data_IF_372108691674
#
_entry.id   IF_372108691674
#
_cell.length_a   1.000
_cell.length_b   1.000
_cell.length_c   1.000
_cell.angle_alpha   90.00
_cell.angle_beta   90.00
_cell.angle_gamma   90.00
#
_symmetry.space_group_name_H-M   'P 1'
#
loop_
_entity.id
_entity.type
_entity.pdbx_description
1 polymer ?
#
# COMPACT_ATOMS: atom_id res chain seq x y z
N UNK A 1 25.67 22.51 -13.53
CA UNK A 1 24.87 23.09 -12.36
C UNK A 1 23.53 21.21 -11.84
N UNK A 2 23.42 20.22 -12.54
CA UNK A 2 22.57 19.41 -12.29
C UNK A 2 22.80 17.91 -11.27
N UNK A 3 24.15 18.04 -10.71
CA UNK A 3 24.71 17.25 -10.34
C UNK A 3 24.15 17.61 -8.71
N UNK A 4 23.01 18.96 -8.33
CA UNK A 4 23.18 18.89 -6.63
C UNK A 4 21.32 18.96 -6.45
N UNK A 5 21.02 18.11 -7.66
CA UNK A 5 19.77 17.73 -7.04
C UNK A 5 19.62 16.66 -6.00
N UNK A 6 18.98 16.73 -4.55
CA UNK A 6 18.98 15.79 -3.54
C UNK A 6 18.20 14.68 -3.52
N UNK A 7 18.85 13.81 -4.52
CA UNK A 7 17.98 12.56 -4.96
C UNK A 7 19.47 11.33 -5.42
N UNK A 8 20.77 12.09 -5.40
CA UNK A 8 22.03 10.98 -5.83
C UNK A 8 21.70 10.17 -4.59
N UNK A 9 20.81 9.09 -4.33
CA UNK A 9 21.21 7.87 -3.21
C UNK A 9 23.03 7.73 -4.49
N UNK A 10 23.54 7.36 -3.18
CA UNK A 10 24.98 6.54 -4.05
C UNK A 10 24.62 5.73 -5.29
N UNK A 11 25.31 5.69 -5.71
CA UNK A 11 25.50 4.50 -7.63
C UNK A 11 24.53 3.05 -6.66
N UNK A 12 25.15 2.62 -5.34
CA UNK A 12 24.56 1.33 -4.55
C UNK A 12 22.91 1.59 -4.54
N UNK A 13 22.51 2.45 -3.96
CA UNK A 13 21.43 2.89 -3.27
C UNK A 13 20.19 3.00 -4.30
N UNK A 14 20.82 3.77 -5.66
CA UNK A 14 19.79 3.50 -6.70
C UNK A 14 19.59 1.91 -7.35
N UNK A 15 20.82 1.78 -6.97
CA UNK A 15 20.99 0.06 -7.88
C UNK A 15 19.74 -0.78 -7.05
N UNK A 16 19.87 -0.70 -5.90
CA UNK A 16 18.80 -1.41 -4.74
C UNK A 16 17.50 -1.05 -4.72
N UNK A 17 17.37 0.04 -5.54
CA UNK A 17 15.64 0.70 -5.68
C UNK A 17 15.46 0.32 -6.74
N UNK A 18 16.12 -0.23 -7.93
CA UNK A 18 15.87 -0.22 -9.15
C UNK A 18 15.61 -2.11 -9.33
N UNK A 19 16.71 -2.59 -8.70
CA UNK A 19 16.59 -4.29 -8.23
C UNK A 19 15.14 -4.24 -7.17
N UNK A 20 14.80 -3.67 -6.39
CA UNK A 20 13.53 -3.64 -5.71
C UNK A 20 12.32 -3.68 -6.20
N UNK A 21 12.17 -2.46 -7.11
CA UNK A 21 11.12 -2.30 -8.36
C UNK A 21 11.09 -3.45 -9.38
N UNK A 22 12.02 -3.96 -9.57
CA UNK A 22 12.43 -4.98 -10.16
C UNK A 22 11.58 -6.16 -9.98
N UNK A 23 12.34 -6.57 -8.98
CA UNK A 23 11.82 -7.84 -8.39
C UNK A 23 10.53 -7.67 -8.15
N UNK A 24 9.77 -6.37 -7.23
CA UNK A 24 8.00 -6.01 -7.41
C UNK A 24 7.54 -6.17 -8.26
N UNK A 25 7.77 -5.88 -9.37
CA UNK A 25 7.43 -6.10 -11.10
C UNK A 25 7.40 -7.67 -11.25
N UNK A 26 8.56 -8.40 -11.39
CA UNK A 26 8.57 -9.74 -11.20
C UNK A 26 7.26 -10.49 -10.60
N UNK A 27 7.65 -10.73 -9.38
CA UNK A 27 6.60 -11.02 -8.67
C UNK A 27 5.44 -10.62 -8.86
N UNK A 28 4.81 -9.75 -8.98
CA UNK A 28 3.26 -9.04 -9.16
C UNK A 28 3.08 -9.81 -10.55
N UNK A 29 3.67 -9.39 -11.32
CA UNK A 29 3.93 -10.38 -13.01
C UNK A 29 3.55 -11.98 -12.95
N UNK A 30 4.48 -12.48 -12.37
CA UNK A 30 4.39 -14.09 -12.42
C UNK A 30 2.74 -14.23 -11.28
N UNK A 31 2.75 -13.44 -10.51
CA UNK A 31 1.36 -13.56 -9.74
C UNK A 31 -0.16 -13.61 -10.69
N UNK A 32 0.03 -12.30 -11.52
CA UNK A 32 -0.63 -11.95 -12.71
C UNK A 32 -0.44 -13.22 -13.95
N UNK A 33 0.16 -13.67 -14.00
CA UNK A 33 0.82 -14.72 -14.91
C UNK A 33 0.01 -16.22 -14.89
N UNK A 34 -0.11 -16.28 -13.62
CA UNK A 34 -0.53 -17.50 -12.89
C UNK A 34 -2.29 -17.32 -12.75
N UNK A 35 -2.79 -15.83 -11.95
CA UNK A 35 -4.43 -15.80 -12.60
C UNK A 35 -4.88 -15.88 -13.41
N UNK A 36 -4.07 -15.38 -14.87
CA UNK A 36 -4.38 -15.28 -16.25
C UNK A 36 -4.42 -16.93 -16.82
N UNK A 37 -3.73 -17.22 -16.22
CA UNK A 37 -3.44 -18.74 -17.19
C UNK A 37 -5.10 -19.35 -16.91
N UNK A 38 -5.36 -20.51 -18.15
CA UNK A 38 -6.83 -20.42 -18.21
C UNK A 38 -8.38 -20.00 -18.25
N UNK A 39 -7.98 -18.63 -18.02
CA UNK A 39 -8.99 -17.71 -18.22
C UNK A 39 -9.02 -17.29 -19.92
N UNK A 40 -10.64 -17.34 -20.31
CA UNK A 40 -11.26 -16.95 -21.41
C UNK A 40 -11.23 -15.37 -21.56
N UNK A 41 -11.15 -14.96 -22.37
CA UNK A 41 -10.86 -13.05 -22.53
C UNK A 41 -12.19 -12.40 -21.94
N UNK A 42 -13.30 -12.85 -21.65
CA UNK A 42 -13.90 -12.41 -20.11
C UNK A 42 -13.78 -12.37 -18.85
N UNK A 43 -12.97 -13.58 -18.54
CA UNK A 43 -12.98 -14.09 -17.11
C UNK A 43 -11.19 -12.60 -16.92
N UNK A 44 -10.55 -12.55 -18.15
CA UNK A 44 -9.56 -11.74 -18.28
C UNK A 44 -9.69 -10.55 -17.77
N UNK A 45 -10.57 -9.62 -18.98
CA UNK A 45 -11.10 -8.51 -18.65
C UNK A 45 -11.96 -8.53 -17.28
N UNK A 46 -12.69 -9.62 -16.78
CA UNK A 46 -12.97 -9.06 -15.43
C UNK A 46 -11.84 -9.17 -13.78
N UNK A 47 -11.11 -9.60 -14.36
CA UNK A 47 -9.46 -10.05 -13.90
C UNK A 47 -8.77 -8.80 -13.64
N UNK A 48 -8.53 -8.32 -15.05
CA UNK A 48 -8.09 -6.72 -14.70
C UNK A 48 -8.93 -5.73 -14.27
N UNK A 49 -10.06 -5.80 -13.74
CA UNK A 49 -11.05 -4.79 -13.81
C UNK A 49 -10.99 -5.05 -11.93
N UNK A 50 -11.57 -5.76 -11.77
CA UNK A 50 -10.97 -6.69 -10.15
C UNK A 50 -9.91 -6.26 -9.46
N UNK A 51 -9.00 -6.43 -9.97
CA UNK A 51 -7.37 -6.35 -9.47
C UNK A 51 -7.14 -4.45 -9.71
N UNK A 52 -7.64 -3.67 -10.85
CA UNK A 52 -7.61 -2.36 -10.85
C UNK A 52 -8.21 -1.90 -9.55
N UNK A 53 -9.81 -2.14 -9.29
CA UNK A 53 -10.83 -1.97 -8.17
C UNK A 53 -9.48 -2.02 -6.59
N UNK A 54 -8.94 -2.65 -6.29
CA UNK A 54 -7.95 -3.84 -5.35
C UNK A 54 -6.75 -2.94 -5.52
N UNK A 55 -6.11 -2.33 -6.25
CA UNK A 55 -4.98 -1.24 -6.57
C UNK A 55 -5.71 -0.38 -6.16
N UNK A 56 -6.82 0.45 -6.34
CA UNK A 56 -6.87 1.82 -6.60
C UNK A 56 -7.45 1.61 -4.81
N UNK A 57 -7.83 0.81 -4.13
CA UNK A 57 -8.15 0.91 -2.73
C UNK A 57 -6.45 0.29 -1.70
N UNK A 58 -5.67 0.17 -2.25
CA UNK A 58 -4.21 0.04 -1.90
C UNK A 58 -3.96 1.55 -2.01
N UNK A 59 -4.05 1.76 -3.44
CA UNK A 59 -3.48 3.59 -3.62
C UNK A 59 -3.83 4.74 -2.80
N UNK A 60 -5.79 4.55 -2.28
CA UNK A 60 -6.20 5.41 -1.78
C UNK A 60 -5.78 5.84 -0.04
N UNK A 61 -4.99 4.60 0.45
CA UNK A 61 -4.10 4.27 1.90
C UNK A 61 -3.23 4.56 1.77
N UNK A 62 -2.08 4.22 0.71
CA UNK A 62 -0.95 3.82 0.59
C UNK A 62 0.30 5.16 0.17
N UNK A 63 -0.80 5.88 -0.59
CA UNK A 63 0.10 7.38 -0.78
C UNK A 63 -0.07 8.02 0.49
N UNK A 64 -0.52 8.27 0.87
CA UNK A 64 0.09 8.92 2.75
C UNK A 64 1.56 8.60 3.41
N UNK A 65 1.29 7.16 2.74
CA UNK A 65 2.21 6.47 4.04
C UNK A 65 3.81 6.06 2.86
N UNK A 66 3.84 6.71 1.61
CA UNK A 66 4.46 6.61 0.72
C UNK A 66 5.18 8.17 0.54
N UNK A 67 4.40 9.16 0.94
CA UNK A 67 4.75 10.52 0.49
C UNK A 67 5.19 10.98 1.64
N UNK A 68 4.68 10.83 2.93
CA UNK A 68 5.08 11.72 3.88
C UNK A 68 5.05 10.95 5.33
N UNK A 69 6.31 10.59 6.50
CA UNK A 69 7.15 12.41 5.84
C UNK A 69 8.21 11.77 5.22
N UNK A 70 8.61 12.76 4.48
CA UNK A 70 9.87 12.27 3.47
C UNK A 70 11.37 12.26 4.34
N UNK A 71 12.06 11.33 4.35
CA UNK A 71 13.62 11.30 5.14
C UNK A 71 14.30 12.36 4.30
N UNK A 72 14.11 12.87 3.29
CA UNK A 72 14.74 14.52 2.91
C UNK A 72 14.34 15.66 3.27
N UNK A 73 13.08 15.45 3.71
CA UNK A 73 12.35 17.07 4.94
C UNK A 73 13.54 17.99 4.90
N UNK A 74 14.35 17.33 5.90
CA UNK A 74 15.39 18.55 6.93
C UNK A 74 16.31 18.99 5.71
N UNK A 75 16.72 18.24 4.45
CA UNK A 75 17.60 18.73 3.63
C UNK A 75 17.40 19.38 2.74
N UNK A 76 15.92 19.33 2.39
CA UNK A 76 15.16 20.15 1.13
C UNK A 76 15.34 21.56 2.00
N UNK A 77 14.55 21.44 3.15
CA UNK A 77 14.33 22.63 3.79
C UNK A 77 15.71 23.47 3.33
N UNK A 78 16.95 23.12 4.06
CA UNK A 78 17.87 23.81 3.96
C UNK A 78 18.41 23.98 2.21
N UNK A 79 18.11 23.52 1.32
CA UNK A 79 18.41 23.60 -0.18
C UNK A 79 16.96 24.41 -0.66
N UNK A 80 16.06 24.69 0.02
CA UNK A 80 14.76 25.68 -0.21
C UNK A 80 14.41 25.98 -2.02
N UNK A 81 13.89 23.96 -2.85
CA UNK A 81 14.24 24.05 -4.05
C UNK A 81 12.96 24.93 -4.39
N UNK A 82 12.72 25.53 -5.61
CA UNK A 82 11.51 25.79 -6.33
C UNK A 82 10.43 25.07 -6.35
N UNK A 83 9.15 25.71 -6.23
CA UNK A 83 7.82 24.05 -6.65
C UNK A 83 8.02 23.24 -6.88
N UNK A 84 8.72 23.33 -8.51
CA UNK A 84 8.62 22.32 -9.75
C UNK A 84 9.50 21.44 -9.01
N UNK A 85 10.60 21.69 -8.35
CA UNK A 85 11.61 20.96 -7.99
C UNK A 85 10.88 20.00 -7.06
N UNK A 86 10.02 20.35 -5.84
CA UNK A 86 9.80 19.70 -4.68
C UNK A 86 8.47 18.56 -5.72
N UNK A 87 7.90 19.69 -6.66
CA UNK A 87 6.31 18.11 -7.33
C UNK A 87 7.42 17.23 -8.10
N UNK A 88 8.71 17.39 -8.60
CA UNK A 88 9.21 15.94 -9.67
C UNK A 88 10.28 15.19 -8.61
N UNK A 89 10.35 15.94 -6.98
CA UNK A 89 11.03 15.10 -5.99
C UNK A 89 9.87 14.15 -5.53
N UNK A 90 8.60 14.57 -5.36
CA UNK A 90 7.31 14.03 -4.59
C UNK A 90 6.98 12.90 -6.21
N UNK A 91 6.82 13.52 -7.32
CA UNK A 91 6.71 12.28 -8.15
C UNK A 91 7.40 11.16 -8.59
N UNK A 92 8.54 11.66 -8.63
CA UNK A 92 9.78 10.42 -8.71
C UNK A 92 9.87 9.52 -7.65
N UNK A 93 9.07 9.74 -6.38
CA UNK A 93 9.19 9.15 -5.18
C UNK A 93 7.96 8.11 -5.43
N UNK A 94 6.62 8.89 -5.82
CA UNK A 94 5.75 8.09 -6.31
C UNK A 94 5.14 7.06 -7.22
N UNK A 95 5.79 7.93 -8.29
CA UNK A 95 5.42 7.43 -9.98
C UNK A 95 5.74 6.18 -9.80
N UNK A 96 7.01 5.50 -9.49
CA UNK A 96 7.48 3.96 -9.68
C UNK A 96 6.26 3.26 -9.05
N UNK A 97 5.20 3.82 -8.15
CA UNK A 97 4.26 2.73 -7.18
C UNK A 97 3.46 2.29 -8.70
N UNK A 98 2.39 3.13 -8.98
CA UNK A 98 1.44 2.90 -9.85
C UNK A 98 2.11 2.34 -11.22
N UNK A 99 3.28 2.64 -11.49
CA UNK A 99 4.03 1.98 -13.01
C UNK A 99 4.66 -0.05 -12.50
N UNK A 100 4.87 -0.13 -11.07
CA UNK A 100 5.21 -1.29 -11.32
C UNK A 100 3.56 -1.66 -10.61
N UNK A 101 2.61 -1.25 -10.03
CA UNK A 101 1.51 -1.65 -10.01
C UNK A 101 0.75 -1.67 -11.36
N UNK A 102 0.67 -0.79 -12.57
CA UNK A 102 0.19 -2.01 -13.63
C UNK A 102 0.46 -3.07 -14.35
N UNK A 103 1.50 -3.55 -13.99
CA UNK A 103 2.23 -5.11 -14.56
C UNK A 103 1.20 -5.88 -14.54
N UNK A 104 0.57 -5.87 -13.60
CA UNK A 104 -0.41 -7.55 -13.77
C UNK A 104 -1.48 -7.31 -14.71
N UNK A 105 -1.85 -6.12 -15.18
CA UNK A 105 -2.96 -5.65 -15.84
C UNK A 105 -2.36 -6.20 -17.54
N UNK A 106 -0.55 -5.65 -17.58
CA UNK A 106 -0.28 -6.02 -18.90
C UNK A 106 0.21 -7.45 -18.97
N UNK A 107 0.44 -8.70 -18.04
CA UNK A 107 0.82 -9.67 -18.09
C UNK A 107 -0.40 -10.64 -18.45
N UNK A 108 -1.57 -10.32 -17.74
CA UNK A 108 -2.71 -10.78 -17.98
C UNK A 108 -3.32 -10.93 -19.08
N UNK A 109 -3.10 -9.61 -19.44
CA UNK A 109 -3.48 -9.37 -21.36
C UNK A 109 -2.65 -9.21 -21.84
N UNK A 110 -1.08 -10.10 -22.09
CA UNK A 110 0.03 -10.42 -22.79
C UNK A 110 -0.09 -11.85 -23.68
N UNK A 111 -1.02 -12.91 -23.60
CA UNK A 111 -1.05 -13.60 -24.35
C UNK A 111 -2.04 -13.33 -25.84
N UNK A 112 -0.74 -12.12 -26.32
CA UNK A 112 -1.23 -11.58 -27.85
C UNK A 112 -2.31 -11.26 -28.50
N UNK A 113 -3.46 -11.04 -27.76
CA UNK A 113 -4.76 -10.66 -28.22
C UNK A 113 -5.50 -9.49 -28.16
N UNK A 114 -5.28 -8.57 -27.09
CA UNK A 114 -5.88 -8.07 -26.25
C UNK A 114 -5.04 -6.78 -25.99
N UNK A 115 -4.47 -5.88 -26.76
CA UNK A 115 -3.42 -4.61 -26.48
C UNK A 115 -4.24 -3.75 -25.72
N UNK A 116 -5.59 -3.30 -26.02
CA UNK A 116 -6.96 -2.06 -25.73
C UNK A 116 -7.12 -2.72 -24.28
N UNK A 117 -6.71 -4.13 -23.44
CA UNK A 117 -7.27 -4.36 -22.04
C UNK A 117 -5.75 -4.20 -21.31
N UNK A 118 -5.10 -4.14 -22.29
CA UNK A 118 -3.93 -4.38 -21.35
C UNK A 118 -3.62 -2.38 -21.17
N UNK A 119 -3.97 -1.32 -22.01
CA UNK A 119 -4.19 -0.22 -22.40
C UNK A 119 -5.19 -0.18 -21.40
N UNK A 120 -6.17 -0.28 -21.00
CA UNK A 120 -7.23 0.44 -20.07
C UNK A 120 -6.80 -0.43 -18.76
N UNK A 121 -6.39 -1.55 -18.40
CA UNK A 121 -5.93 -1.72 -16.87
C UNK A 121 -4.45 -0.94 -16.51
N UNK A 122 -3.62 -0.34 -17.39
CA UNK A 122 -1.99 -0.05 -16.86
C UNK A 122 -2.89 1.39 -17.17
N UNK A 123 -3.72 2.47 -18.14
CA UNK A 123 -4.05 3.66 -17.82
C UNK A 123 -4.47 3.87 -16.58
N UNK A 124 -5.94 2.74 -16.16
CA UNK A 124 -6.83 2.73 -14.56
C UNK A 124 -5.81 3.02 -13.52
N UNK A 125 -4.89 1.95 -13.65
CA UNK A 125 -3.67 2.01 -12.31
C UNK A 125 -3.25 3.18 -12.08
N UNK A 126 -2.57 3.81 -13.75
CA UNK A 126 -1.77 5.07 -13.70
C UNK A 126 -2.79 6.65 -13.18
N UNK A 127 -4.16 6.23 -13.49
CA UNK A 127 -4.73 7.25 -13.44
C UNK A 127 -5.07 7.65 -12.14
N UNK A 128 -5.71 6.12 -11.35
CA UNK A 128 -5.86 6.51 -9.84
C UNK A 128 -5.08 6.61 -8.88
N UNK A 129 -3.17 6.28 -9.62
CA UNK A 129 -2.46 6.41 -8.81
C UNK A 129 -2.17 8.21 -8.95
N UNK A 130 -1.74 8.65 -10.25
CA UNK A 130 -2.07 9.92 -9.99
C UNK A 130 -3.11 10.93 -9.37
N UNK A 131 -4.22 10.19 -9.36
CA UNK A 131 -5.36 11.38 -8.83
C UNK A 131 -5.24 10.93 -7.08
N UNK A 132 -4.57 9.86 -6.74
CA UNK A 132 -4.18 9.68 -5.35
C UNK A 132 -3.08 10.57 -5.17
N UNK A 133 -2.19 10.88 -5.87
CA UNK A 133 -0.78 11.84 -5.42
C UNK A 133 -1.55 13.42 -5.76
N UNK A 134 -2.05 13.71 -6.51
CA UNK A 134 -2.73 15.27 -6.49
C UNK A 134 -3.86 15.24 -5.66
N UNK A 135 -4.40 14.37 -5.55
CA UNK A 135 -5.24 14.57 -4.02
C UNK A 135 -4.68 14.64 -2.68
N UNK A 136 -3.92 14.14 -2.45
CA UNK A 136 -3.40 13.99 -1.38
C UNK A 136 -1.95 14.88 -1.30
N UNK A 137 -1.38 15.30 -2.34
CA UNK A 137 -0.15 16.28 -1.97
C UNK A 137 -0.91 17.39 -1.59
N UNK A 138 -1.89 17.88 -2.38
CA UNK A 138 -2.36 19.14 -1.64
C UNK A 138 -3.32 18.95 -0.43
N UNK A 139 -3.29 18.03 0.77
CA UNK A 139 -4.15 17.73 1.35
C UNK A 139 -3.50 18.54 2.59
N UNK A 140 -2.63 19.01 3.01
CA UNK A 140 -1.93 19.58 4.14
C UNK A 140 -2.49 21.45 4.42
N UNK A 141 -2.91 22.03 3.35
CA UNK A 141 -3.42 23.10 3.29
C UNK A 141 -4.99 22.83 3.61
N UNK A 142 -5.76 22.08 3.40
CA UNK A 142 -7.60 21.35 3.65
C UNK A 142 -7.32 21.01 5.02
N UNK A 143 -6.37 20.23 5.72
CA UNK A 143 -6.39 19.97 7.14
C UNK A 143 -6.16 20.83 8.15
N UNK A 144 -5.21 22.01 7.56
CA UNK A 144 -5.12 23.45 8.64
C UNK A 144 -6.27 23.91 8.31
N UNK A 145 -6.56 24.28 7.58
CA UNK A 145 -8.45 24.93 7.41
C UNK A 145 -9.47 24.23 8.02
N UNK A 146 -9.17 22.93 8.40
CA UNK A 146 -10.56 22.38 8.76
C UNK A 146 -10.12 22.66 10.63
N UNK A 147 -8.88 22.65 11.14
CA UNK A 147 -8.60 22.65 12.32
C UNK A 147 -8.56 24.67 12.72
N UNK A 148 -8.63 24.98 11.63
CA UNK A 148 -9.12 26.64 12.18
C UNK A 148 -10.29 26.94 12.16
N UNK A 149 -11.10 25.35 11.79
CA UNK A 149 -12.89 25.78 11.39
C UNK A 149 -13.44 26.53 10.54
N UNK A 150 -12.13 26.75 9.76
CA UNK A 150 -12.59 27.70 8.17
C UNK A 150 -12.85 26.59 7.34
N UNK A 151 -13.04 25.35 7.37
CA UNK A 151 -13.71 24.24 6.83
C UNK A 151 -14.51 23.18 7.87
N UNK A 152 -14.89 23.03 6.86
CA UNK A 152 -15.73 20.87 7.82
C UNK A 152 -16.92 21.19 8.42
N UNK A 153 -18.04 22.48 8.21
CA UNK A 153 -19.02 22.96 8.72
C UNK A 153 -20.09 22.16 8.58
N UNK A 154 -20.25 21.12 7.70
CA UNK A 154 -21.10 20.33 7.32
C UNK A 154 -20.93 19.07 8.49
N UNK A 155 -19.74 18.89 8.53
CA UNK A 155 -19.73 17.54 9.18
C UNK A 155 -19.58 17.83 10.92
N UNK A 156 -19.41 18.93 11.44
CA UNK A 156 -19.48 19.39 12.68
C UNK A 156 -21.12 19.26 12.82
N UNK A 157 -21.88 19.97 11.92
CA UNK A 157 -23.25 20.18 11.94
C UNK A 157 -24.05 18.81 12.06
N UNK A 158 -23.53 17.64 11.18
CA UNK A 158 -23.72 16.16 11.21
C UNK A 158 -23.56 15.65 12.59
N UNK A 159 -22.26 15.48 13.28
CA UNK A 159 -22.30 15.21 14.78
C UNK A 159 -22.55 15.97 15.60
N UNK A 160 -23.46 16.97 15.73
CA UNK A 160 -23.91 17.53 16.28
C UNK A 160 -25.73 17.28 16.41
N UNK A 161 -26.33 16.66 15.25
CA UNK A 161 -27.30 16.21 15.10
C UNK A 161 -27.63 14.60 15.15
N UNK A 162 -26.28 14.30 15.18
CA UNK A 162 -26.20 12.47 15.97
C UNK A 162 -24.83 12.44 15.86
N UNK A 163 -24.46 12.48 17.24
CA UNK A 163 -23.39 12.17 17.91
C UNK A 163 -22.87 11.12 17.59
N UNK A 164 -23.58 9.39 17.09
CA UNK A 164 -22.85 8.16 17.25
C UNK A 164 -22.64 8.50 15.65
N UNK A 165 -22.65 9.18 14.71
CA UNK A 165 -21.90 10.00 13.58
C UNK A 165 -20.55 9.90 13.37
N UNK A 166 -19.90 10.77 14.32
CA UNK A 166 -18.42 10.75 15.03
C UNK A 166 -17.60 9.95 14.83
N UNK A 167 -16.65 10.37 13.96
CA UNK A 167 -15.72 9.29 13.75
C UNK A 167 -15.07 9.45 14.94
N UNK A 168 -14.45 7.98 15.29
CA UNK A 168 -13.66 7.85 16.29
C UNK A 168 -11.82 8.36 16.19
N UNK A 169 -11.90 8.94 15.79
CA UNK A 169 -10.48 9.91 14.78
C UNK A 169 -10.36 11.23 14.66
N UNK A 170 -9.47 12.04 15.41
CA UNK A 170 -9.32 13.38 15.20
C UNK A 170 -9.86 14.22 13.85
N UNK A 171 -10.20 15.04 14.36
CA UNK A 171 -10.95 15.59 13.36
C UNK A 171 -10.06 16.34 12.12
N UNK A 172 -8.56 16.55 12.42
CA UNK A 172 -7.72 16.81 11.59
C UNK A 172 -7.06 15.73 10.72
N UNK A 173 -7.61 14.74 10.27
CA UNK A 173 -7.83 13.22 9.44
C UNK A 173 -8.84 12.87 9.23
N UNK A 174 -10.04 13.89 9.03
CA UNK A 174 -11.44 13.85 8.44
C UNK A 174 -10.91 14.14 6.90
N UNK A 175 -10.64 15.08 6.89
CA UNK A 175 -10.01 15.52 5.33
C UNK A 175 -9.54 14.18 4.79
N UNK A 176 -8.62 13.68 4.89
CA UNK A 176 -7.72 12.24 4.69
C UNK A 176 -8.79 11.11 4.05
N UNK A 177 -9.74 10.76 5.70
CA UNK A 177 -10.32 9.64 5.30
C UNK A 177 -11.49 10.25 3.99
N UNK A 178 -11.79 11.44 3.84
CA UNK A 178 -13.31 12.09 2.89
C UNK A 178 -12.20 11.57 1.38
N UNK A 179 -10.74 12.27 1.35
CA UNK A 179 -9.55 11.70 -0.23
C UNK A 179 -9.71 10.59 -0.20
N UNK A 180 -9.70 9.73 1.00
CA UNK A 180 -9.40 8.31 0.98
C UNK A 180 -10.48 7.65 0.16
N UNK A 181 -11.68 7.86 0.37
CA UNK A 181 -12.73 7.72 0.07
C UNK A 181 -12.71 8.03 -1.67
N UNK A 182 -12.86 9.19 -2.30
CA UNK A 182 -12.94 9.79 -2.97
C UNK A 182 -12.03 9.14 -4.06
N UNK A 183 -10.80 8.83 -3.84
CA UNK A 183 -9.71 8.01 -4.68
C UNK A 183 -10.37 6.62 -4.75
N UNK A 184 -10.59 5.98 -3.71
CA UNK A 184 -11.01 4.60 -3.75
C UNK A 184 -12.04 4.57 -4.83
N UNK A 185 -13.42 5.81 -4.78
CA UNK A 185 -14.65 5.92 -5.47
C UNK A 185 -13.93 5.84 -7.31
N UNK A 186 -13.37 7.41 -6.98
CA UNK A 186 -12.84 7.37 -8.33
C UNK A 186 -12.45 6.01 -9.10
N UNK A 187 -11.26 5.35 -8.58
CA UNK A 187 -9.89 4.75 -9.16
C UNK A 187 -11.11 2.91 -9.31
N UNK A 188 -11.97 3.38 -8.30
CA UNK A 188 -13.18 1.68 -8.44
C UNK A 188 -14.18 1.83 -9.57
N UNK A 189 -14.32 2.84 -9.64
CA UNK A 189 -16.20 3.37 -10.64
C UNK A 189 -14.93 3.50 -12.15
N UNK A 190 -13.92 4.13 -12.13
CA UNK A 190 -13.00 4.24 -13.86
C UNK A 190 -13.30 2.76 -14.38
N UNK A 191 -12.86 1.48 -13.56
CA UNK A 191 -13.05 0.64 -14.84
C UNK A 191 -14.22 -0.20 -14.88
N UNK A 192 -15.13 0.23 -13.89
CA UNK A 192 -16.73 0.19 -14.32
C UNK A 192 -17.34 1.01 -15.14
N UNK A 193 -17.17 1.98 -15.39
CA UNK A 193 -17.72 3.27 -16.71
C UNK A 193 -16.92 2.49 -17.54
N UNK A 194 -15.45 2.41 -17.77
CA UNK A 194 -14.86 1.57 -18.51
C UNK A 194 -15.38 0.23 -19.42
N UNK A 195 -16.14 -0.58 -18.39
CA UNK A 195 -16.82 -2.11 -19.25
C UNK A 195 -18.49 -0.95 -19.55
N UNK A 196 -19.23 -0.13 -18.99
CA UNK A 196 -20.15 0.01 -19.65
C UNK A 196 -20.06 0.80 -20.89
N UNK A 197 -19.28 1.80 -20.94
CA UNK A 197 -18.92 2.18 -22.43
C UNK A 197 -18.45 1.30 -23.06
N UNK A 198 -17.49 0.12 -22.85
CA UNK A 198 -17.01 -0.77 -23.86
C UNK A 198 -18.37 -1.58 -24.52
N UNK A 199 -19.11 -2.02 -23.62
CA UNK A 199 -20.27 -2.55 -24.07
C UNK A 199 -21.44 -1.81 -24.83
N UNK A 200 -21.65 -0.32 -24.35
CA UNK A 200 -22.31 0.09 -25.09
C UNK A 200 -21.02 0.53 -26.57
N UNK A 201 -20.24 0.75 -26.71
CA UNK A 201 -19.61 0.85 -27.89
C UNK A 201 -19.37 -0.48 -28.94
N UNK A 202 -19.41 -1.59 -28.14
CA UNK A 202 -19.42 -2.75 -29.00
C UNK A 202 -20.85 -2.89 -30.03
N UNK A 203 -22.09 -2.01 -29.45
CA UNK A 203 -22.84 -1.74 -29.89
C UNK A 203 -22.99 -1.08 -31.18
N UNK A 204 -21.85 -0.09 -31.48
CA UNK A 204 -21.69 1.17 -32.42
C UNK A 204 -20.70 0.72 -33.32
N UNK A 205 -19.83 -0.44 -32.71
CA UNK A 205 -18.23 -0.50 -33.20
C UNK A 205 -17.46 0.06 -33.02
N UNK A 206 -17.30 1.07 -31.88
CA UNK A 206 -16.47 1.75 -31.22
C UNK A 206 -15.76 0.82 -30.23
N UNK A 207 -14.24 -0.02 -30.86
CA UNK A 207 -13.68 -1.06 -29.83
C UNK A 207 -12.39 -0.12 -28.87
N UNK A 208 -12.18 1.03 -28.73
CA UNK A 208 -11.70 2.07 -27.66
C UNK A 208 -12.57 2.43 -26.87
N UNK A 209 -13.83 2.72 -26.53
CA UNK A 209 -14.76 3.50 -25.95
C UNK A 209 -14.21 2.89 -24.45
N UNK A 210 -13.72 1.46 -23.89
CA UNK A 210 -13.45 1.83 -22.69
C UNK A 210 -11.73 2.31 -22.35
N UNK A 211 -11.21 3.32 -23.55
CA UNK A 211 -10.33 4.20 -23.06
C UNK A 211 -10.57 5.20 -22.44
N UNK A 212 -12.37 5.97 -22.51
CA UNK A 212 -12.48 6.95 -22.05
C UNK A 212 -12.47 7.41 -20.99
N UNK A 213 -12.71 6.81 -19.66
CA UNK A 213 -12.98 6.41 -18.19
C UNK A 213 -11.49 6.74 -17.77
N UNK A 214 -10.11 5.59 -17.96
CA UNK A 214 -8.93 6.52 -17.68
C UNK A 214 -8.32 7.80 -18.24
N UNK A 215 -9.23 7.57 -19.28
CA UNK A 215 -7.79 8.95 -20.15
C UNK A 215 -8.71 10.61 -19.19
N UNK A 216 -9.93 10.08 -19.33
CA UNK A 216 -10.90 11.38 -18.94
C UNK A 216 -10.59 11.61 -17.16
N UNK A 217 -9.75 10.85 -16.20
CA UNK A 217 -9.47 10.93 -14.93
C UNK A 217 -8.00 11.08 -15.18
N UNK A 218 -7.20 11.18 -15.96
CA UNK A 218 -5.22 11.26 -16.32
C UNK A 218 -5.76 12.10 -16.93
N UNK A 219 -6.79 13.17 -17.79
CA UNK A 219 -7.11 14.53 -18.02
C UNK A 219 -7.14 15.32 -17.14
N UNK A 220 -8.03 14.71 -16.12
CA UNK A 220 -8.56 15.61 -14.87
C UNK A 220 -7.36 16.11 -13.85
N UNK A 221 -6.63 14.58 -13.66
CA UNK A 221 -5.46 14.53 -12.54
C UNK A 221 -4.18 15.52 -13.09
N UNK A 222 -4.30 15.61 -14.25
CA UNK A 222 -3.11 16.46 -15.38
C UNK A 222 -3.50 18.06 -14.91
N UNK A 223 -4.74 18.42 -15.26
CA UNK A 223 -5.16 19.48 -14.42
C UNK A 223 -5.12 20.08 -13.43
N UNK A 224 -5.19 19.16 -12.33
CA UNK A 224 -5.06 19.48 -10.78
C UNK A 224 -3.56 19.29 -10.40
N UNK A 225 -3.23 18.86 -11.14
CA UNK A 225 -1.60 18.57 -11.07
C UNK A 225 -0.82 19.89 -11.64
N UNK A 226 -1.16 20.50 -12.50
CA UNK A 226 -0.81 21.69 -13.09
C UNK A 226 -1.26 22.80 -12.67
N UNK A 227 -2.35 22.65 -11.91
CA UNK A 227 -2.88 24.10 -10.74
C UNK A 227 -1.96 24.04 -9.58
N UNK A 228 -1.59 22.71 -8.93
CA UNK A 228 -0.72 22.31 -7.76
C UNK A 228 0.43 23.10 -8.31
N UNK A 229 1.48 22.96 -9.04
CA UNK A 229 3.09 22.90 -9.30
C UNK A 229 3.25 24.68 -9.16
N UNK A 230 2.14 25.40 -9.05
CA UNK A 230 2.73 27.01 -8.72
C UNK A 230 2.80 27.26 -7.28
N UNK A 231 1.90 26.54 -6.26
CA UNK A 231 2.13 26.82 -4.93
C UNK A 231 2.14 25.12 -4.12
N UNK A 232 3.08 24.43 -4.74
CA UNK A 232 3.15 23.20 -4.15
C UNK A 232 4.47 23.10 -3.33
N UNK A 233 5.20 24.51 -2.74
CA UNK A 233 6.04 24.80 -2.16
C UNK A 233 5.08 24.42 -0.66
N UNK A 234 4.07 25.56 -0.40
CA UNK A 234 3.37 25.70 0.46
C UNK A 234 2.77 24.30 1.01
N UNK A 235 1.84 23.64 0.35
CA UNK A 235 1.50 22.34 0.07
C UNK A 235 2.39 20.84 1.04
N UNK A 236 3.57 21.47 0.16
CA UNK A 236 4.58 20.40 0.55
C UNK A 236 4.53 20.69 1.79
N UNK A 237 5.00 21.29 2.65
CA UNK A 237 5.42 21.06 3.55
C UNK A 237 4.82 21.30 4.73
N UNK A 238 3.41 22.41 4.31
CA UNK A 238 2.39 22.31 5.37
C UNK A 238 2.03 20.48 5.32
N UNK A 239 1.54 19.55 4.15
CA UNK A 239 1.62 18.71 4.20
C UNK A 239 2.44 17.83 5.51
N UNK A 240 3.77 17.87 5.08
CA UNK A 240 4.51 17.23 6.22
C UNK A 240 4.74 17.49 7.52
N UNK A 241 4.28 18.70 7.96
CA UNK A 241 4.08 19.12 9.37
C UNK A 241 3.19 18.13 9.79
N UNK A 242 1.94 18.40 9.20
CA UNK A 242 0.57 17.98 9.39
C UNK A 242 0.92 16.31 9.83
N UNK A 243 1.32 15.80 8.94
CA UNK A 243 1.93 14.84 9.00
C UNK A 243 2.55 13.60 10.19
N UNK A 244 3.54 14.69 10.19
CA UNK A 244 4.01 14.68 11.10
C UNK A 244 3.64 14.70 12.72
N UNK A 245 2.94 15.53 12.47
CA UNK A 245 2.06 15.83 13.88
C UNK A 245 1.32 14.64 14.07
N UNK A 246 0.46 13.90 13.11
CA UNK A 246 -0.70 13.23 13.22
C UNK A 246 0.37 11.93 13.58
N UNK A 247 1.03 11.75 12.95
CA UNK A 247 2.40 10.60 13.35
C UNK A 247 2.76 10.83 14.86
N UNK A 248 2.68 12.04 14.98
CA UNK A 248 3.16 12.15 16.81
C UNK A 248 2.38 11.96 17.76
N UNK A 249 0.89 12.58 16.98
CA UNK A 249 -0.47 12.75 18.00
C UNK A 249 -0.95 11.18 17.99
N UNK A 250 -0.22 9.98 17.08
CA UNK A 250 -0.50 8.76 17.44
C UNK A 250 0.59 8.06 18.30
N UNK A 251 1.61 8.52 17.97
CA UNK A 251 2.77 7.98 18.95
C UNK A 251 2.53 9.10 20.48
N UNK A 252 1.84 10.01 20.86
CA UNK A 252 1.36 10.26 21.65
C UNK A 252 0.37 10.65 22.59
N UNK A 253 -1.30 9.61 21.76
CA UNK A 253 -2.12 9.76 22.22
C UNK A 253 -1.84 8.74 23.54
N UNK A 254 -2.35 9.20 24.57
CA UNK A 254 -2.49 8.76 25.93
C UNK A 254 -3.62 7.47 26.17
N UNK A 255 -4.34 7.97 24.93
CA UNK A 255 -5.57 7.00 25.40
C UNK A 255 -5.30 5.74 24.69
N UNK A 256 -4.90 5.25 23.66
CA UNK A 256 -4.53 4.25 23.46
C UNK A 256 -3.62 3.76 24.89
N UNK A 257 -3.86 2.72 25.35
CA UNK A 257 -3.01 1.83 26.80
C UNK A 257 -1.89 1.52 26.23
N UNK A 258 -0.52 1.54 26.06
CA UNK A 258 0.38 1.30 25.19
C UNK A 258 0.27 -0.64 25.45
N UNK A 259 0.16 -1.13 24.27
CA UNK A 259 0.05 -2.63 24.45
C UNK A 259 1.37 -3.34 25.44
N UNK A 260 0.73 -4.10 26.50
CA UNK A 260 1.65 -3.85 27.39
C UNK A 260 2.61 -5.07 27.06
N UNK A 261 3.65 -5.53 27.03
CA UNK A 261 4.65 -6.45 26.63
C UNK A 261 4.23 -7.77 26.66
N UNK A 262 3.20 -8.06 28.21
CA UNK A 262 2.36 -9.21 28.77
C UNK A 262 1.34 -9.34 27.40
N UNK A 263 1.00 -8.58 27.06
CA UNK A 263 -0.08 -8.81 25.42
C UNK A 263 0.20 -9.54 24.53
N UNK A 264 1.53 -9.60 24.39
CA UNK A 264 2.39 -10.78 23.35
C UNK A 264 2.73 -12.18 24.43
N UNK A 265 1.59 -12.41 24.60
CA UNK A 265 1.98 -13.65 25.51
C UNK A 265 1.81 -15.27 24.59
N UNK A 266 1.45 -15.03 23.43
CA UNK A 266 2.28 -16.05 22.60
C UNK A 266 3.29 -16.38 22.10
N UNK A 267 4.14 -15.36 22.02
CA UNK A 267 5.81 -15.30 22.17
C UNK A 267 6.23 -15.69 23.20
N UNK A 268 7.74 -16.91 23.44
CA UNK A 268 8.26 -17.29 24.39
C UNK A 268 8.68 -15.89 24.99
N UNK A 269 8.57 -16.17 26.58
CA UNK A 269 9.27 -15.33 27.19
C UNK A 269 10.41 -14.08 26.67
N UNK A 270 11.56 -15.33 26.99
CA UNK A 270 12.81 -14.65 26.24
C UNK A 270 12.55 -13.56 25.06
N UNK A 271 11.46 -13.89 23.96
CA UNK A 271 11.76 -12.80 23.57
C UNK A 271 9.99 -11.58 23.05
N UNK A 272 9.75 -11.80 24.14
CA UNK A 272 8.56 -11.09 24.45
C UNK A 272 8.72 -9.46 23.88
N UNK A 273 10.25 -9.39 24.65
CA UNK A 273 10.35 -7.65 24.64
C UNK A 273 10.75 -7.29 23.00
N UNK A 274 11.69 -8.20 22.26
CA UNK A 274 11.72 -7.61 20.80
C UNK A 274 10.63 -8.03 20.25
N UNK A 275 9.84 -8.89 20.14
CA UNK A 275 8.45 -9.13 19.21
C UNK A 275 7.74 -7.95 19.67
N UNK A 276 7.45 -7.62 21.07
CA UNK A 276 6.67 -6.52 21.26
C UNK A 276 6.66 -4.51 20.87
N UNK A 277 8.77 -4.91 21.06
CA UNK A 277 9.22 -3.50 20.07
C UNK A 277 9.00 -3.84 18.53
N UNK A 278 9.13 -5.14 17.67
CA UNK A 278 9.43 -4.89 16.64
C UNK A 278 7.44 -4.47 16.17
N UNK A 279 6.19 -5.31 16.92
CA UNK A 279 4.88 -4.92 16.88
C UNK A 279 4.44 -3.69 16.99
N UNK A 280 5.17 -3.25 17.91
CA UNK A 280 4.24 -1.48 18.33
C UNK A 280 4.71 -0.38 17.06
N UNK A 281 6.41 -0.51 16.98
CA UNK A 281 6.70 -0.19 15.89
C UNK A 281 6.06 -0.17 14.53
N UNK A 282 5.60 -1.16 14.02
CA UNK A 282 5.32 -1.27 12.81
C UNK A 282 3.56 -1.02 12.77
N UNK A 283 2.82 -1.59 13.77
CA UNK A 283 1.53 -0.76 13.73
C UNK A 283 1.16 0.48 13.88
N UNK A 284 2.13 1.42 14.16
CA UNK A 284 2.46 2.56 14.29
C UNK A 284 2.85 3.43 12.83
N UNK A 285 3.32 2.64 12.37
CA UNK A 285 3.61 3.19 10.42
C UNK A 285 3.46 2.34 9.38
N UNK A 286 2.32 1.39 9.81
CA UNK A 286 1.60 0.45 8.64
C UNK A 286 0.64 -0.17 9.05
N UNK A 287 -0.89 -0.20 8.82
CA UNK A 287 -2.15 -0.40 9.84
C UNK A 287 -1.78 -1.94 9.35
N UNK A 288 -0.83 -3.19 9.92
CA UNK A 288 -0.75 -3.96 9.12
C UNK A 288 -2.18 -4.99 9.24
N UNK A 289 -3.08 -4.90 10.61
CA UNK A 289 -4.19 -5.35 10.80
C UNK A 289 -5.13 -5.41 9.75
N UNK A 290 -5.63 -3.82 9.61
CA UNK A 290 -6.40 -3.36 8.20
C UNK A 290 -5.91 -4.12 6.48
N UNK A 291 -4.06 -4.05 6.58
CA UNK A 291 -4.31 -4.71 5.43
C UNK A 291 -4.46 -5.94 5.00
N UNK A 292 -3.83 -7.19 6.14
CA UNK A 292 -4.51 -8.27 6.36
C UNK A 292 -5.77 -8.84 6.60
N UNK A 293 -6.61 -7.93 7.10
CA UNK A 293 -8.03 -8.04 6.78
C UNK A 293 -8.71 -7.93 5.48
N UNK A 294 -8.51 -6.69 5.12
CA UNK A 294 -8.45 -6.23 3.58
C UNK A 294 -7.77 -7.70 2.68
N UNK A 295 -6.74 -7.82 2.86
CA UNK A 295 -5.87 -9.07 1.78
C UNK A 295 -7.07 -10.48 1.76
N UNK A 296 -6.98 -10.80 3.43
CA UNK A 296 -8.04 -12.09 3.80
C UNK A 296 -9.63 -11.68 2.77
N UNK A 297 -10.60 -10.71 3.21
CA UNK A 297 -11.61 -10.74 2.54
C UNK A 297 -11.33 -10.41 0.85
N UNK A 298 -9.83 -9.66 0.48
CA UNK A 298 -9.91 -10.53 -1.23
C UNK A 298 -9.47 -11.97 -1.39
N UNK A 299 -8.98 -12.61 -0.61
CA UNK A 299 -8.80 -14.09 -0.81
C UNK A 299 -10.51 -15.31 -0.48
N UNK A 300 -11.24 -14.46 0.52
CA UNK A 300 -12.24 -15.05 0.49
C UNK A 300 -13.26 -14.97 -0.78
N UNK A 301 -13.10 -13.26 -1.39
CA UNK A 301 -14.07 -12.95 -2.50
C UNK A 301 -13.69 -13.23 -3.48
N UNK A 302 -12.22 -13.74 -3.87
CA UNK A 302 -11.82 -14.02 -4.79
C UNK A 302 -12.17 -15.45 -5.16
N UNK A 303 -12.28 -16.90 -4.33
CA UNK A 303 -13.23 -18.22 -4.50
C UNK A 303 -14.11 -18.25 -3.88
N UNK A 304 -14.78 -17.38 -3.26
CA UNK A 304 -16.49 -17.55 -3.49
C UNK A 304 -16.94 -17.05 -4.93
N UNK A 305 -16.32 -15.68 -5.54
CA UNK A 305 -16.18 -15.48 -6.81
C UNK A 305 -15.92 -16.81 -7.93
N UNK A 306 -15.18 -17.75 -7.83
CA UNK A 306 -15.08 -19.04 -8.27
C UNK A 306 -13.97 -18.48 -9.41
N UNK A 307 -13.21 -17.57 -9.32
CA UNK A 307 -11.99 -17.01 -10.94
C UNK A 307 -11.53 -18.27 -10.94
N UNK A 308 -11.12 -19.11 -10.66
CA UNK A 308 -10.49 -20.32 -11.27
C UNK A 308 -8.90 -20.40 -10.24
N UNK A 309 -8.82 -21.90 -9.91
CA UNK A 309 -7.35 -22.15 -9.33
C UNK A 309 -6.26 -21.23 -9.11
N UNK A 310 -5.95 -20.82 -10.08
CA UNK A 310 -4.69 -20.06 -10.93
C UNK A 310 -5.27 -18.33 -9.71
N UNK A 311 -6.00 -17.93 -10.04
CA UNK A 311 -6.36 -16.14 -9.47
C UNK A 311 -6.53 -16.97 -7.44
N UNK A 312 -6.97 -17.81 -7.26
CA UNK A 312 -7.23 -17.92 -6.26
C UNK A 312 -5.65 -18.63 -5.28
N UNK A 313 -5.03 -18.84 -5.88
CA UNK A 313 -3.75 -19.44 -5.50
C UNK A 313 -2.82 -18.39 -6.08
N UNK A 314 -2.57 -17.35 -6.58
CA UNK A 314 -2.00 -16.12 -6.75
C UNK A 314 -2.44 -14.92 -5.37
N UNK A 315 -3.79 -15.34 -5.16
CA UNK A 315 -4.52 -14.24 -4.05
C UNK A 315 -3.60 -14.46 -2.88
N UNK A 316 -3.80 -15.76 -2.66
CA UNK A 316 -3.43 -16.70 -1.55
C UNK A 316 -1.41 -16.03 -1.32
N UNK A 317 -0.62 -16.40 -2.18
CA UNK A 317 0.72 -15.61 -3.00
C UNK A 317 0.85 -14.21 -2.38
N UNK A 318 0.04 -13.86 -2.96
CA UNK A 318 -0.24 -12.07 -3.47
C UNK A 318 -0.07 -11.81 -1.50
N UNK A 319 -0.78 -12.18 -0.87
CA UNK A 319 -1.23 -11.91 0.87
C UNK A 319 -0.40 -12.77 1.78
N UNK A 320 0.24 -13.84 1.56
CA UNK A 320 1.66 -14.12 2.06
C UNK A 320 2.93 -13.21 2.03
N UNK A 321 3.04 -12.92 0.54
CA UNK A 321 4.12 -12.09 0.26
C UNK A 321 3.69 -10.85 1.00
N UNK A 322 2.30 -10.25 0.44
CA UNK A 322 3.00 -8.96 1.24
C UNK A 322 2.56 -8.34 2.80
N UNK A 323 1.96 -9.95 3.29
CA UNK A 323 1.92 -9.66 5.05
C UNK A 323 3.37 -9.92 5.85
N UNK A 324 3.89 -11.22 5.21
CA UNK A 324 5.54 -11.59 5.74
C UNK A 324 6.28 -10.26 5.22
N UNK A 325 6.61 -9.78 4.00
CA UNK A 325 7.21 -8.50 3.14
C UNK A 325 7.20 -7.80 4.51
N UNK A 326 6.27 -6.80 4.81
CA UNK A 326 6.15 -5.65 5.87
C UNK A 326 6.69 -6.11 6.87
N UNK A 327 7.25 -7.11 7.63
CA UNK A 327 8.27 -7.09 8.66
C UNK A 327 9.75 -6.24 8.22
N UNK A 328 9.87 -6.28 6.84
CA UNK A 328 11.25 -5.65 6.34
C UNK A 328 10.91 -4.32 6.67
N UNK A 329 10.56 -3.37 7.31
CA UNK A 329 9.64 -2.54 7.33
C UNK A 329 10.69 -2.00 8.98
N UNK A 330 10.62 -2.72 9.75
CA UNK A 330 11.45 -3.53 10.74
C UNK A 330 12.77 -3.57 11.31
N UNK A 331 13.45 -3.40 9.51
CA UNK A 331 14.69 -3.01 9.57
C UNK A 331 15.39 -1.78 9.14
N UNK A 332 14.45 -0.91 9.14
CA UNK A 332 14.49 0.52 9.17
C UNK A 332 14.68 1.64 10.25
N UNK A 333 15.82 1.96 10.33
CA UNK A 333 16.26 2.41 11.82
C UNK A 333 15.18 3.98 12.18
N UNK A 334 13.92 4.16 11.07
CA UNK A 334 13.09 4.45 11.43
C UNK A 334 11.64 4.20 12.17
N UNK A 335 11.42 2.59 11.95
CA UNK A 335 10.47 1.65 12.59
C UNK A 335 11.18 1.42 13.73
N UNK A 336 12.47 1.03 13.83
CA UNK A 336 13.33 0.73 14.94
C UNK A 336 14.60 0.90 15.00
N UNK A 337 15.14 1.81 16.03
CA UNK A 337 16.83 2.12 15.41
C UNK A 337 17.40 1.16 16.19
N UNK A 338 18.72 1.19 15.07
CA UNK A 338 19.70 0.12 15.00
C UNK A 338 20.29 -0.58 16.50
N UNK A 339 20.54 0.93 17.70
CA UNK A 339 21.01 1.14 18.64
C UNK A 339 20.03 0.12 19.93
N UNK A 340 18.32 0.66 19.19
CA UNK A 340 17.60 -0.63 19.68
C UNK A 340 17.63 -1.58 19.82
N UNK A 341 17.65 -2.45 18.67
CA UNK A 341 17.99 -3.74 18.16
C UNK A 341 19.14 -4.26 18.56
N UNK A 342 20.34 -3.87 18.66
CA UNK A 342 21.68 -4.09 19.79
C UNK A 342 21.40 -4.39 21.20
N UNK A 343 20.71 -3.43 21.88
CA UNK A 343 20.19 -4.05 22.89
C UNK A 343 19.02 -4.64 23.06
N UNK A 344 18.65 -5.30 22.29
CA UNK A 344 17.41 -6.08 22.44
C UNK A 344 17.83 -7.73 21.87
N UNK A 345 19.15 -7.77 21.48
CA UNK A 345 19.30 -8.97 21.39
C UNK A 345 20.05 -9.07 19.77
N UNK A 346 21.28 -10.26 19.64
CA UNK A 346 22.02 -10.56 18.86
C UNK A 346 21.08 -11.09 17.37
N UNK A 347 21.45 -11.35 16.36
CA UNK A 347 20.66 -11.48 14.89
C UNK A 347 19.82 -12.72 15.08
N UNK A 348 20.50 -13.71 16.30
CA UNK A 348 19.39 -15.09 15.97
C UNK A 348 17.98 -14.70 16.73
N UNK A 349 18.03 -14.02 17.79
CA UNK A 349 16.57 -13.12 18.84
C UNK A 349 15.89 -12.21 17.91
N UNK A 350 16.84 -11.83 17.16
CA UNK A 350 15.94 -10.87 15.50
C UNK A 350 15.13 -11.83 14.94
N UNK A 351 15.60 -12.53 14.24
CA UNK A 351 15.05 -13.61 13.49
C UNK A 351 14.50 -14.39 14.04
N UNK A 352 14.41 -14.70 15.15
CA UNK A 352 13.02 -15.50 15.67
C UNK A 352 12.04 -14.28 16.65
N UNK A 353 12.31 -13.34 16.94
CA UNK A 353 11.27 -12.14 16.75
C UNK A 353 10.66 -11.87 15.97
N UNK A 354 11.56 -11.84 14.56
CA UNK A 354 10.46 -11.24 13.53
C UNK A 354 10.05 -12.36 12.33
N UNK A 355 10.48 -13.94 12.56
CA UNK A 355 9.44 -14.94 12.42
C UNK A 355 8.33 -15.46 13.05
N UNK A 356 8.22 -14.69 14.86
CA UNK A 356 7.13 -14.77 15.25
C UNK A 356 6.26 -13.78 15.09
N UNK A 357 6.79 -12.31 14.70
CA UNK A 357 5.62 -11.51 14.23
C UNK A 357 5.11 -11.93 12.99
N UNK A 358 6.02 -12.56 12.02
CA UNK A 358 5.19 -13.11 10.71
C UNK A 358 3.85 -13.78 11.10
N UNK A 359 4.10 -14.98 11.89
CA UNK A 359 3.66 -16.40 12.55
C UNK A 359 1.96 -15.52 13.08
N UNK A 360 2.04 -14.64 13.75
CA UNK A 360 1.08 -14.36 13.88
C UNK A 360 -0.29 -14.26 13.23
N UNK A 361 -0.08 -14.17 12.12
CA UNK A 361 -1.53 -13.69 10.71
C UNK A 361 -1.38 -14.74 10.04
N UNK A 362 -1.26 -16.82 11.01
CA UNK A 362 -1.25 -17.47 10.45
C UNK A 362 -2.75 -18.11 10.98
N UNK A 363 -2.80 -17.89 11.97
CA UNK A 363 -4.29 -17.71 12.99
C UNK A 363 -5.48 -17.48 11.83
N UNK A 364 -5.64 -16.14 11.55
CA UNK A 364 -6.74 -15.64 10.66
C UNK A 364 -6.39 -16.15 9.38
N UNK A 365 -5.41 -16.70 8.59
CA UNK A 365 -5.15 -17.10 7.25
C UNK A 365 -6.10 -18.67 7.50
N UNK A 366 -6.03 -19.48 8.38
CA UNK A 366 -6.09 -20.37 8.63
C UNK A 366 -7.71 -20.13 8.71
N UNK A 367 -8.16 -19.28 9.71
CA UNK A 367 -9.50 -19.59 9.92
C UNK A 367 -10.18 -19.18 9.08
N UNK A 368 -10.06 -18.33 7.34
CA UNK A 368 -10.10 -17.82 6.65
C UNK A 368 -10.24 -19.24 5.69
N UNK A 369 -9.07 -19.91 5.50
CA UNK A 369 -9.51 -21.25 4.95
C UNK A 369 -10.29 -22.14 5.03
N UNK A 370 -10.62 -22.31 6.91
CA UNK A 370 -11.54 -23.54 7.69
C UNK A 370 -12.78 -22.44 6.69
N UNK A 371 -13.19 -21.76 6.98
CA UNK A 371 -14.25 -20.71 6.58
C UNK A 371 -14.32 -21.28 4.75
N UNK A 372 -13.74 -21.47 4.45
CA UNK A 372 -13.86 -21.60 2.82
C UNK A 372 -14.15 -22.91 2.49
N UNK A 373 -13.09 -23.90 3.11
CA UNK A 373 -13.88 -25.48 3.96
C UNK A 373 -14.95 -25.62 3.69
N UNK A 374 -15.91 -24.61 4.40
CA UNK A 374 -16.97 -24.78 4.95
C UNK A 374 -18.18 -24.16 4.12
N UNK A 375 -17.72 -23.00 3.44
CA UNK A 375 -18.12 -22.61 2.16
C UNK A 375 -18.22 -22.81 0.67
N UNK A 376 -17.41 -23.58 0.63
CA UNK A 376 -16.89 -23.54 -1.27
C UNK A 376 -16.47 -25.07 -1.20
N UNK A 377 -16.64 -26.02 -1.75
CA UNK A 377 -16.82 -27.47 -2.40
C UNK A 377 -15.27 -27.95 -2.76
N UNK A 378 -14.80 -26.52 -3.53
CA UNK A 378 -13.37 -26.69 -3.96
C UNK A 378 -12.00 -26.45 -3.04
N UNK A 379 -12.82 -26.10 -1.50
CA UNK A 379 -10.94 -25.68 -0.95
C UNK A 379 -10.77 -26.97 0.07
N UNK A 380 -10.17 -27.75 0.05
CA UNK A 380 -9.88 -29.19 1.06
C UNK A 380 -8.75 -28.49 1.96
N UNK A 381 -8.80 -29.98 3.14
CA UNK A 381 -8.01 -29.53 4.36
C UNK A 381 -6.19 -29.66 3.94
N UNK A 382 -6.38 -30.23 2.21
CA UNK A 382 -4.86 -30.41 1.64
C UNK A 382 -4.31 -28.75 1.49
N UNK A 383 -5.28 -27.97 0.99
CA UNK A 383 -5.34 -26.78 0.79
C UNK A 383 -4.82 -25.78 2.48
N UNK A 384 -5.53 -26.15 2.90
CA UNK A 384 -5.18 -25.50 4.74
C UNK A 384 -3.62 -25.33 4.87
N UNK A 385 -3.48 -27.33 4.82
CA UNK A 385 -1.86 -27.69 4.95
C UNK A 385 -0.29 -27.34 4.21
N UNK A 386 -1.17 -27.05 2.97
CA UNK A 386 -0.11 -25.99 1.77
C UNK A 386 0.25 -25.09 1.51
N UNK A 387 -0.87 -24.23 2.23
CA UNK A 387 -0.87 -22.55 2.35
C UNK A 387 -0.25 -22.49 4.08
N UNK A 388 -0.43 -23.30 4.90
CA UNK A 388 0.11 -23.13 6.18
C UNK A 388 1.67 -23.59 5.99
N UNK A 389 2.09 -23.98 5.79
CA UNK A 389 3.28 -24.25 5.13
C UNK A 389 4.11 -23.51 4.28
N UNK A 390 3.39 -23.18 3.30
CA UNK A 390 4.28 -22.06 2.43
C UNK A 390 4.22 -20.39 3.61
N UNK A 391 3.02 -20.28 4.16
CA UNK A 391 3.16 -19.19 4.99
C UNK A 391 4.59 -19.10 5.93
N UNK A 392 4.26 -20.68 6.61
CA UNK A 392 5.67 -20.95 7.36
C UNK A 392 6.96 -20.21 7.19
N UNK A 393 6.96 -21.02 5.66
CA UNK A 393 8.37 -20.67 4.84
C UNK A 393 8.98 -19.88 4.72
N UNK A 394 7.97 -18.82 3.67
CA UNK A 394 8.33 -17.01 4.04
C UNK A 394 8.20 -16.33 5.09
N UNK A 395 7.57 -16.73 6.08
CA UNK A 395 7.88 -16.23 7.58
C UNK A 395 9.20 -16.36 7.69
N UNK A 396 9.62 -17.46 7.67
CA UNK A 396 11.27 -17.82 7.85
C UNK A 396 12.23 -17.58 6.86
N UNK A 397 11.88 -17.51 6.01
CA UNK A 397 12.62 -16.80 4.88
C UNK A 397 12.78 -15.54 5.09
N UNK A 398 11.80 -14.61 5.11
CA UNK A 398 11.69 -13.52 5.47
C UNK A 398 12.14 -12.65 6.55
N UNK A 399 12.11 -13.17 7.39
CA UNK A 399 12.79 -13.39 8.91
C UNK A 399 14.42 -13.40 8.91
N UNK A 400 14.69 -14.01 8.03
CA UNK A 400 16.10 -14.42 8.10
C UNK A 400 16.52 -13.45 7.37
N UNK A 401 15.82 -12.96 5.90
CA UNK A 401 16.67 -12.22 4.89
C UNK A 401 16.52 -10.59 5.66
N UNK A 402 15.65 -10.20 6.30
CA UNK A 402 15.83 -8.90 6.69
C UNK A 402 16.41 -8.50 7.77
N UNK A 403 16.67 -9.62 8.55
CA UNK A 403 17.55 -9.28 10.20
C UNK A 403 19.01 -9.55 9.47
N UNK A 404 19.49 -10.54 8.74
CA UNK A 404 20.91 -10.44 7.50
C UNK A 404 20.81 -8.43 7.05
N UNK A 405 19.57 -8.64 6.58
CA UNK A 405 19.93 -7.05 5.64
C UNK A 405 20.09 -6.08 6.74
N UNK A 406 19.57 -5.83 7.75
CA UNK A 406 19.83 -5.15 9.09
C UNK A 406 21.37 -4.87 9.86
N UNK A 407 21.81 -6.48 10.29
CA UNK A 407 22.66 -6.73 10.83
C UNK A 407 23.69 -5.99 9.76
N UNK A 408 24.13 -6.22 8.85
CA UNK A 408 25.01 -5.81 7.62
C UNK A 408 24.80 -4.05 8.07
N UNK A 409 23.96 -3.73 7.82
CA UNK A 409 23.88 -2.28 7.78
C UNK A 409 24.03 -1.38 9.00
N UNK A 410 23.89 -2.56 10.44
CA UNK A 410 24.43 -1.68 11.54
C UNK A 410 26.23 -1.54 11.66
N UNK A 411 26.77 -2.64 11.10
CA UNK A 411 28.02 -3.09 11.08
C UNK A 411 28.64 -1.98 10.04
N UNK A 412 27.71 -1.37 8.68
CA UNK A 412 28.64 -0.12 7.78
C UNK A 412 28.41 0.70 8.66
N UNK A 413 27.15 1.38 10.07
CA UNK A 413 27.30 2.28 10.37
C UNK A 413 28.21 2.92 11.65
N UNK A 414 28.54 1.93 11.94
CA UNK A 414 29.51 1.74 13.39
C UNK A 414 31.19 1.42 12.85
N UNK A 415 31.27 1.51 12.03
CA UNK A 415 32.64 1.11 10.99
C UNK A 415 32.86 2.48 10.57
#
# INVERSE_FOLDING_TARGET
MSALLPGSMSPVGRWARLVGWGAAAVVLGALAATAGEGLDPAGRARLVRYLTILISAGLAVGVQHALYPSAAVRRLQLINPEPGRLLQHALGRWLPVPLVLSVPAVVIAFDGRAPLLAAEGSLSVLAAGLYAFARFASLGPVVRAWEREEAGGWYRRLYTWAPSVRYGVPDALVPGLNRTGAVFLVGALSPLVAQTLSNAGAIVGSAPSALVAPLVVLAVTAVLIARLRATFDRAFWISHGVWADAFRQVERAESREPIRVEAVYWAPRGLRPAVWAGLVSLDRRFPLGRVAALGLALVAAVHLARLGDGVEAASLALYVVVINGAVALSASDKVLPAARTGRLGGVARWSAARFLMNVRWLPPLAGVLLLLIWLAEDVSWNDLAVWTLVDLGAASLIAGLVTLAAHVRFHRAVA
#
